data_IF_892041009216
#
_entry.id   IF_892041009216
#
_cell.length_a   1.000
_cell.length_b   1.000
_cell.length_c   1.000
_cell.angle_alpha   90.00
_cell.angle_beta   90.00
_cell.angle_gamma   90.00
#
_symmetry.space_group_name_H-M   'P 1'
#
loop_
_entity.id
_entity.type
_entity.pdbx_description
1 polymer ?
#
# COMPACT_ATOMS: atom_id res chain seq x y z
N UNK A 1 -7.40 23.31 31.07
CA UNK A 1 -6.64 22.24 30.23
C UNK A 1 -6.56 22.96 28.79
N UNK A 2 -5.57 23.54 28.61
CA UNK A 2 -5.10 23.72 27.04
C UNK A 2 -5.21 22.45 26.51
N UNK A 3 -6.05 21.49 26.01
CA UNK A 3 -5.99 20.40 24.82
C UNK A 3 -5.13 20.84 23.85
N UNK A 4 -4.06 19.76 23.72
CA UNK A 4 -3.46 19.65 22.28
C UNK A 4 -4.26 19.60 21.24
N UNK A 5 -4.01 20.41 20.24
CA UNK A 5 -4.84 20.24 19.04
C UNK A 5 -4.05 19.64 18.19
N UNK A 6 -5.08 18.76 17.14
CA UNK A 6 -4.46 17.89 16.11
C UNK A 6 -5.20 18.27 14.73
N UNK A 7 -4.79 18.05 13.75
CA UNK A 7 -5.06 18.56 12.49
C UNK A 7 -4.67 17.66 11.53
N UNK A 8 -5.24 17.70 10.48
CA UNK A 8 -5.06 16.71 9.42
C UNK A 8 -4.08 17.75 8.53
N UNK A 9 -3.35 17.18 7.84
CA UNK A 9 -2.28 18.94 7.10
C UNK A 9 -1.93 18.19 5.71
N UNK A 10 -2.23 16.45 5.02
CA UNK A 10 -2.00 16.09 4.28
C UNK A 10 -3.00 14.66 4.00
N UNK A 11 -3.14 14.52 2.91
CA UNK A 11 -4.32 12.97 2.20
C UNK A 11 -3.78 12.81 1.07
N UNK A 12 -3.40 11.57 1.27
CA UNK A 12 -3.10 10.67 -0.17
C UNK A 12 -4.29 9.24 -0.14
N UNK A 13 -4.90 9.27 -1.72
CA UNK A 13 -5.65 7.86 -1.58
C UNK A 13 -5.51 6.65 -2.75
N UNK A 14 -5.49 5.46 -2.80
CA UNK A 14 -5.67 5.14 -3.62
C UNK A 14 -6.72 3.90 -3.69
N UNK A 15 -7.75 4.30 -4.29
CA UNK A 15 -8.82 3.19 -4.50
C UNK A 15 -9.47 2.81 -5.61
N UNK A 16 -10.25 2.01 -5.49
CA UNK A 16 -10.91 1.53 -6.67
C UNK A 16 -11.58 2.53 -7.60
N UNK A 17 -12.02 3.71 -7.49
CA UNK A 17 -12.92 4.58 -7.87
C UNK A 17 -12.27 5.72 -8.40
N UNK A 18 -10.72 5.77 -7.63
CA UNK A 18 -9.75 6.91 -8.34
C UNK A 18 -8.28 6.34 -6.74
N UNK A 19 -7.29 7.10 -8.09
CA UNK A 19 -5.99 7.48 -7.28
C UNK A 19 -5.32 8.65 -7.32
N UNK A 20 -4.88 9.26 -6.21
CA UNK A 20 -4.90 10.68 -6.14
C UNK A 20 -6.03 11.23 -5.52
N UNK A 21 -5.94 12.01 -4.81
CA UNK A 21 -7.23 12.87 -4.44
C UNK A 21 -7.90 13.74 -5.43
N UNK A 22 -7.81 14.06 -6.64
CA UNK A 22 -8.37 14.85 -7.53
C UNK A 22 -9.65 13.61 -8.57
N UNK A 23 -8.99 12.73 -8.76
CA UNK A 23 -9.78 11.89 -9.20
C UNK A 23 -10.42 11.43 -7.88
N UNK A 24 -10.42 10.85 -7.50
CA UNK A 24 -11.38 10.49 -5.94
C UNK A 24 -12.41 11.23 -5.48
N UNK A 25 -11.65 12.91 -5.47
CA UNK A 25 -13.21 13.91 -4.98
C UNK A 25 -13.84 13.55 -6.57
N UNK A 26 -13.41 13.79 -7.62
CA UNK A 26 -14.45 13.87 -8.84
C UNK A 26 -15.27 12.52 -8.74
N UNK A 27 -14.88 11.24 -8.25
CA UNK A 27 -15.77 9.96 -8.01
C UNK A 27 -16.57 9.90 -7.53
N UNK A 28 -16.54 10.53 -6.34
CA UNK A 28 -17.16 10.46 -5.36
C UNK A 28 -18.29 11.88 -5.43
N UNK A 29 -18.05 12.81 -5.99
CA UNK A 29 -18.87 13.94 -6.72
C UNK A 29 -19.81 13.23 -7.44
N UNK A 30 -19.35 12.22 -8.50
CA UNK A 30 -19.97 11.82 -9.46
C UNK A 30 -20.82 10.76 -9.06
N UNK A 31 -20.74 10.39 -8.14
CA UNK A 31 -21.60 8.72 -7.31
C UNK A 31 -20.65 7.85 -8.39
N UNK A 32 -19.72 7.57 -8.44
CA UNK A 32 -19.12 6.91 -9.65
C UNK A 32 -18.61 5.82 -8.56
N UNK A 33 -19.19 4.50 -9.08
CA UNK A 33 -18.75 3.45 -8.16
C UNK A 33 -17.30 2.74 -7.89
N UNK A 34 -16.48 2.11 -7.50
CA UNK A 34 -15.26 1.52 -7.52
C UNK A 34 -15.27 -0.29 -7.60
N UNK A 35 -17.00 -0.28 -7.47
CA UNK A 35 -17.14 -1.64 -7.56
C UNK A 35 -17.48 -2.38 -8.90
N UNK A 36 -17.07 -3.37 -9.15
CA UNK A 36 -17.03 -3.77 -11.14
C UNK A 36 -16.78 -5.49 -10.75
N UNK A 37 -17.65 -6.13 -11.71
CA UNK A 37 -17.28 -7.29 -12.27
C UNK A 37 -15.72 -7.79 -12.01
N UNK A 38 -15.29 -8.80 -11.87
CA UNK A 38 -14.06 -8.94 -11.90
C UNK A 38 -13.74 -10.49 -12.08
N UNK A 39 -14.22 -10.39 -13.68
CA UNK A 39 -13.75 -12.18 -14.43
C UNK A 39 -12.71 -13.55 -13.52
N UNK A 40 -11.73 -12.84 -13.02
CA UNK A 40 -10.86 -13.68 -12.47
C UNK A 40 -11.87 -14.46 -11.12
N UNK A 41 -12.59 -13.73 -10.64
CA UNK A 41 -13.28 -14.23 -9.72
C UNK A 41 -14.22 -15.49 -10.10
N UNK A 42 -14.71 -15.03 -11.07
CA UNK A 42 -15.75 -16.09 -11.83
C UNK A 42 -15.18 -17.63 -12.14
N UNK A 43 -13.72 -17.08 -12.76
CA UNK A 43 -12.64 -17.98 -13.34
C UNK A 43 -12.42 -19.04 -11.83
N UNK A 44 -12.35 -18.85 -11.33
CA UNK A 44 -12.02 -19.38 -9.58
C UNK A 44 -13.60 -19.59 -8.62
N UNK A 45 -14.32 -19.86 -9.75
CA UNK A 45 -15.52 -19.91 -9.10
C UNK A 45 -16.42 -19.40 -8.10
N UNK A 46 -16.04 -18.14 -7.26
CA UNK A 46 -16.57 -17.77 -6.40
C UNK A 46 -18.22 -16.95 -6.23
N UNK A 47 -18.65 -17.33 -5.56
CA UNK A 47 -20.14 -17.08 -5.31
C UNK A 47 -20.33 -15.57 -5.42
N UNK A 48 -19.28 -14.83 -5.51
CA UNK A 48 -19.24 -13.24 -5.59
C UNK A 48 -18.24 -13.07 -6.53
N UNK A 49 -18.84 -12.57 -7.69
CA UNK A 49 -17.71 -11.79 -8.77
C UNK A 49 -17.71 -10.35 -8.74
N UNK A 50 -18.25 -9.75 -7.99
CA UNK A 50 -17.81 -8.22 -7.97
C UNK A 50 -17.20 -7.91 -6.83
N UNK A 51 -16.12 -7.06 -7.21
CA UNK A 51 -15.05 -6.34 -6.11
C UNK A 51 -14.52 -5.16 -6.34
N UNK A 52 -13.59 -4.55 -5.46
CA UNK A 52 -13.39 -3.19 -5.72
C UNK A 52 -11.39 -3.04 -5.85
N UNK A 53 -11.04 -2.64 -7.15
CA UNK A 53 -9.85 -2.83 -7.19
C UNK A 53 -9.50 -1.81 -7.71
N UNK A 54 -8.50 -1.46 -6.82
CA UNK A 54 -7.52 0.01 -7.76
C UNK A 54 -7.23 -0.24 -9.04
N UNK A 55 -7.82 -0.21 -10.43
CA UNK A 55 -7.05 -0.07 -11.61
C UNK A 55 -6.03 1.22 -12.27
N UNK A 56 -4.83 0.20 -13.04
CA UNK A 56 -3.52 1.56 -13.04
C UNK A 56 -3.09 1.44 -12.00
N UNK A 57 -2.83 0.88 -10.71
CA UNK A 57 -1.75 1.11 -9.91
C UNK A 57 -0.23 0.46 -9.76
N UNK A 58 -0.63 -0.31 -10.64
CA UNK A 58 0.84 -1.16 -10.92
C UNK A 58 1.66 0.30 -11.57
N UNK A 59 0.52 0.26 -12.90
CA UNK A 59 1.64 0.98 -13.76
C UNK A 59 1.96 2.61 -12.97
N UNK A 60 1.31 2.89 -12.32
CA UNK A 60 1.20 4.80 -11.12
C UNK A 60 2.47 4.09 -10.65
N UNK A 61 2.36 2.84 -9.89
CA UNK A 61 3.70 3.03 -8.79
C UNK A 61 5.38 2.99 -9.31
N UNK A 62 5.08 2.40 -10.79
CA UNK A 62 6.53 2.71 -11.32
C UNK A 62 7.10 4.19 -11.79
N UNK A 63 5.73 5.26 -12.05
CA UNK A 63 6.43 6.74 -11.41
C UNK A 63 6.54 7.12 -10.02
N UNK A 64 6.60 6.13 -9.31
CA UNK A 64 6.99 6.66 -7.26
C UNK A 64 8.32 5.54 -7.05
N UNK A 65 8.35 4.54 -8.05
CA UNK A 65 9.55 3.77 -7.27
C UNK A 65 10.26 3.35 -8.48
N UNK A 66 11.24 2.79 -8.49
CA UNK A 66 12.66 2.13 -8.91
C UNK A 66 12.01 0.90 -9.08
N UNK A 67 12.59 0.09 -10.33
CA UNK A 67 12.00 -1.15 -10.28
C UNK A 67 12.64 -2.39 -9.70
N UNK A 68 13.71 -2.43 -9.28
CA UNK A 68 14.53 -2.82 -7.75
C UNK A 68 13.20 -2.44 -6.86
N UNK A 69 12.59 -1.78 -6.29
CA UNK A 69 11.78 -1.67 -5.25
C UNK A 69 10.55 -2.01 -5.15
N UNK A 70 10.21 -1.98 -6.49
CA UNK A 70 8.66 -2.91 -6.98
C UNK A 70 8.89 -4.64 -7.34
N UNK A 71 10.35 -4.74 -6.81
CA UNK A 71 10.35 -6.28 -6.84
C UNK A 71 10.01 -6.24 -5.69
N UNK A 72 10.59 -5.98 -4.55
CA UNK A 72 10.33 -6.46 -2.98
C UNK A 72 8.99 -5.68 -2.85
N UNK A 73 7.43 -5.02 -3.62
CA UNK A 73 6.17 -4.42 -2.96
C UNK A 73 5.45 -5.41 -3.58
N UNK A 74 4.63 -6.52 -2.93
CA UNK A 74 3.16 -6.87 -3.28
C UNK A 74 2.07 -5.72 -3.71
N UNK A 75 0.65 -5.81 -3.69
CA UNK A 75 -0.26 -5.27 -3.93
C UNK A 75 -0.12 -3.85 -2.67
N UNK A 76 -0.61 -4.52 -1.73
CA UNK A 76 -0.48 -3.37 0.02
C UNK A 76 0.85 -2.39 -0.13
N UNK A 77 2.04 -3.07 -0.33
CA UNK A 77 2.71 -2.39 -0.02
C UNK A 77 3.08 -0.82 -1.41
N UNK A 78 2.22 -1.37 -2.85
CA UNK A 78 2.16 0.28 -3.68
C UNK A 78 1.22 0.92 -3.12
N UNK A 79 -0.05 0.35 -2.73
CA UNK A 79 -0.98 0.99 -2.22
C UNK A 79 -0.90 1.96 -1.52
N UNK A 80 -0.21 1.39 -0.11
CA UNK A 80 0.73 1.82 1.34
C UNK A 80 1.04 3.31 0.91
N UNK A 81 2.24 2.99 0.06
CA UNK A 81 3.30 3.44 -0.24
C UNK A 81 2.77 4.87 -1.25
N UNK A 82 2.41 4.32 -2.42
CA UNK A 82 1.55 5.53 -3.08
C UNK A 82 0.66 7.01 -2.33
N UNK A 83 0.20 6.31 -1.24
CA UNK A 83 -0.79 7.08 -0.53
C UNK A 83 -0.36 7.93 0.59
N UNK A 84 0.89 7.17 0.97
CA UNK A 84 1.51 7.70 2.17
C UNK A 84 2.38 8.67 1.56
N UNK A 85 3.48 8.76 -0.05
CA UNK A 85 4.11 9.79 -0.25
C UNK A 85 3.21 10.70 -0.66
N UNK A 86 1.60 10.25 -1.15
CA UNK A 86 0.90 11.54 -1.73
C UNK A 86 0.46 12.24 -0.42
N UNK A 87 0.23 11.99 0.86
CA UNK A 87 -0.53 12.57 2.03
C UNK A 87 0.90 13.22 2.77
N UNK A 88 2.13 13.09 1.93
CA UNK A 88 3.60 13.66 2.88
C UNK A 88 3.59 14.83 1.90
N UNK A 89 3.33 14.39 0.25
CA UNK A 89 3.79 16.02 -0.57
C UNK A 89 2.17 16.44 -0.35
N UNK A 90 1.25 16.43 -0.21
CA UNK A 90 0.21 17.23 -0.01
C UNK A 90 0.39 18.21 1.35
N UNK A 91 0.82 17.60 2.46
CA UNK A 91 1.12 18.06 3.75
C UNK A 91 2.21 19.41 3.65
N UNK A 92 3.12 19.52 2.52
CA UNK A 92 3.67 20.30 2.06
C UNK A 92 5.32 19.73 2.49
N UNK A 93 5.80 18.47 2.86
CA UNK A 93 6.83 18.18 3.05
C UNK A 93 7.69 17.96 0.91
N UNK A 94 8.82 17.62 1.33
CA UNK A 94 9.60 17.13 -0.20
C UNK A 94 8.94 15.80 -0.22
N UNK A 95 9.11 15.72 -1.69
CA UNK A 95 9.11 14.17 -2.18
C UNK A 95 10.45 13.33 -1.29
N UNK A 96 10.27 11.94 -0.89
CA UNK A 96 11.61 11.33 -0.21
C UNK A 96 12.51 11.54 -1.48
N UNK A 97 14.11 11.30 -1.19
CA UNK A 97 15.14 11.41 -1.48
C UNK A 97 15.90 10.17 -0.97
N UNK A 98 15.72 9.28 -1.48
CA UNK A 98 16.74 8.23 -1.12
C UNK A 98 18.37 8.17 -1.07
N UNK A 99 18.30 9.40 -1.48
CA UNK A 99 20.01 10.12 -1.03
C UNK A 99 19.90 11.14 0.24
N UNK A 100 19.01 11.64 0.66
CA UNK A 100 18.78 12.04 1.93
C UNK A 100 18.58 10.89 3.07
N UNK A 101 19.86 11.44 3.97
CA UNK A 101 20.65 10.76 5.11
C UNK A 101 19.59 11.34 6.44
N UNK A 102 18.75 12.28 6.35
CA UNK A 102 17.97 13.05 7.63
C UNK A 102 16.95 11.94 7.80
N UNK A 103 16.80 12.16 9.13
CA UNK A 103 15.52 11.30 9.75
C UNK A 103 14.80 12.05 9.80
N UNK A 104 13.49 11.65 10.27
CA UNK A 104 12.79 12.46 10.43
C UNK A 104 12.02 12.05 12.51
N UNK A 105 12.44 12.63 13.41
CA UNK A 105 12.85 11.77 14.08
C UNK A 105 11.14 12.00 15.55
N UNK A 106 10.53 13.21 14.76
CA UNK A 106 9.22 13.47 15.38
C UNK A 106 7.85 12.64 14.53
N UNK A 107 8.70 12.21 13.31
CA UNK A 107 7.57 11.63 12.53
C UNK A 107 7.52 10.07 12.98
N UNK A 108 6.69 9.20 12.91
CA UNK A 108 6.03 8.21 12.72
C UNK A 108 4.57 7.37 12.06
N UNK A 109 4.61 6.20 12.13
CA UNK A 109 3.26 5.44 11.40
C UNK A 109 2.61 4.55 11.86
N UNK A 110 1.08 4.75 12.18
CA UNK A 110 0.48 4.26 12.35
C UNK A 110 -0.58 3.39 11.55
N UNK A 111 -0.34 2.20 10.68
CA UNK A 111 -0.73 1.28 9.58
C UNK A 111 -1.58 0.46 9.81
N UNK A 112 -3.22 0.46 9.80
CA UNK A 112 -3.95 -0.89 9.84
C UNK A 112 -3.94 -1.90 8.32
N UNK A 113 -3.97 -3.00 8.73
CA UNK A 113 -4.12 -4.12 7.64
C UNK A 113 -4.74 -5.06 8.06
N UNK A 114 -5.53 -5.63 7.52
CA UNK A 114 -6.64 -6.83 7.68
C UNK A 114 -5.83 -8.04 7.52
N UNK A 115 -4.81 -8.33 6.56
CA UNK A 115 -4.03 -8.96 6.07
C UNK A 115 -3.02 -8.50 5.28
N UNK A 116 -1.88 -9.42 5.58
CA UNK A 116 -0.60 -9.13 4.39
C UNK A 116 -0.22 -9.86 3.03
N UNK A 117 -0.56 -9.19 2.10
CA UNK A 117 0.27 -9.86 0.98
C UNK A 117 -0.62 -11.22 0.34
N UNK A 118 -1.67 -11.57 0.49
CA UNK A 118 -2.20 -12.93 0.12
C UNK A 118 -2.10 -12.88 -1.43
N UNK A 119 -2.19 -11.77 -2.41
CA UNK A 119 -1.34 -12.13 -3.59
C UNK A 119 -0.20 -12.67 -3.53
N UNK A 120 0.74 -12.56 -3.17
CA UNK A 120 2.17 -12.99 -2.74
C UNK A 120 2.03 -14.62 -2.19
N UNK A 121 0.91 -14.50 -1.10
CA UNK A 121 0.80 -16.19 -1.53
C UNK A 121 0.24 -16.70 -2.38
N UNK A 122 -0.47 -16.37 -3.08
CA UNK A 122 -1.70 -17.23 -4.24
C UNK A 122 -0.38 -17.23 -5.97
N UNK A 123 0.15 -16.13 -6.08
CA UNK A 123 0.80 -16.33 -6.95
C UNK A 123 2.03 -16.48 -7.35
N UNK A 124 2.89 -16.47 -5.84
CA UNK A 124 4.24 -16.91 -5.44
C UNK A 124 4.24 -18.10 -4.84
N UNK A 125 4.01 -18.07 -3.40
CA UNK A 125 4.16 -18.67 -2.42
C UNK A 125 3.53 -20.45 -2.53
N UNK A 126 2.74 -20.50 -2.32
CA UNK A 126 1.97 -21.61 -3.05
C UNK A 126 2.42 -22.25 -4.40
N UNK A 127 2.24 -21.82 -5.33
CA UNK A 127 2.72 -22.08 -6.95
C UNK A 127 4.21 -22.78 -7.13
N UNK A 128 5.12 -21.78 -5.74
CA UNK A 128 6.85 -22.57 -6.31
C UNK A 128 6.57 -23.72 -4.97
N UNK A 129 6.17 -23.54 -3.70
CA UNK A 129 5.96 -24.80 -2.59
C UNK A 129 5.52 -25.85 -3.02
N UNK A 130 4.26 -26.05 -3.96
CA UNK A 130 4.01 -27.09 -4.47
C UNK A 130 4.98 -27.69 -5.54
N UNK A 131 5.37 -26.88 -6.58
CA UNK A 131 6.66 -26.97 -7.85
C UNK A 131 7.75 -27.81 -6.90
N UNK A 132 7.95 -27.36 -5.75
CA UNK A 132 9.45 -27.74 -5.01
C UNK A 132 10.81 -26.94 -5.26
N UNK A 133 9.94 -25.58 -5.41
CA UNK A 133 10.90 -24.56 -5.86
C UNK A 133 11.41 -23.57 -5.10
N UNK A 134 11.04 -23.66 -4.05
CA UNK A 134 11.14 -22.99 -2.66
C UNK A 134 12.44 -22.04 -2.27
N UNK A 135 13.53 -22.47 -2.46
CA UNK A 135 14.67 -21.91 -2.61
C UNK A 135 14.79 -20.54 -3.76
N UNK A 136 13.71 -20.47 -4.63
CA UNK A 136 13.40 -19.37 -5.47
C UNK A 136 12.44 -18.09 -5.06
N UNK A 137 12.19 -18.65 -3.86
CA UNK A 137 11.21 -17.68 -3.40
C UNK A 137 12.16 -16.24 -3.27
N UNK A 138 13.18 -16.57 -2.93
CA UNK A 138 13.86 -15.16 -2.36
C UNK A 138 13.50 -14.43 -0.85
N UNK A 139 14.53 -13.79 -0.26
CA UNK A 139 13.91 -12.92 1.11
C UNK A 139 12.90 -12.13 1.54
N UNK A 140 12.62 -11.55 0.13
CA UNK A 140 11.52 -10.81 0.27
C UNK A 140 10.01 -11.56 0.51
N UNK A 141 10.03 -12.02 0.04
CA UNK A 141 8.91 -13.37 0.48
C UNK A 141 8.19 -12.94 1.96
N UNK A 142 9.13 -12.82 2.63
CA UNK A 142 8.58 -12.71 4.05
C UNK A 142 7.72 -11.47 4.56
N UNK A 143 8.51 -10.11 3.84
CA UNK A 143 8.19 -8.93 4.06
C UNK A 143 7.03 -8.53 3.09
N UNK A 144 7.21 -9.27 2.32
CA UNK A 144 5.78 -9.32 1.25
C UNK A 144 4.41 -9.77 1.81
N UNK A 145 4.22 -10.89 2.65
CA UNK A 145 3.09 -11.70 3.61
C UNK A 145 3.16 -11.00 5.17
N UNK A 146 4.18 -10.19 5.25
CA UNK A 146 3.67 -9.56 7.06
C UNK A 146 2.50 -8.59 7.10
N UNK A 147 2.05 -8.89 7.95
CA UNK A 147 0.86 -7.54 8.09
C UNK A 147 1.41 -6.13 8.17
N UNK A 148 3.18 -6.08 9.12
CA UNK A 148 4.25 -5.09 9.11
C UNK A 148 4.61 -4.64 8.26
N UNK A 149 4.05 -5.29 6.79
CA UNK A 149 5.56 -5.02 5.86
C UNK A 149 4.84 -3.59 5.51
N UNK A 150 3.67 -2.97 5.28
CA UNK A 150 3.30 -1.68 4.26
C UNK A 150 4.05 -0.39 5.45
N UNK A 151 3.89 -0.91 6.92
CA UNK A 151 3.93 0.16 8.07
C UNK A 151 5.69 0.04 7.97
N UNK A 152 6.54 -1.05 8.22
CA UNK A 152 7.94 -0.94 7.56
C UNK A 152 8.14 0.04 6.44
N UNK A 153 8.12 -0.56 5.29
CA UNK A 153 7.79 0.41 4.15
C UNK A 153 7.82 1.39 3.82
N UNK A 154 6.54 2.16 4.16
CA UNK A 154 6.36 3.64 4.55
C UNK A 154 7.45 4.61 5.46
N UNK A 155 7.20 3.41 6.73
CA UNK A 155 8.74 4.10 7.54
C UNK A 155 10.30 4.33 7.40
N UNK A 156 10.46 3.32 6.27
CA UNK A 156 11.83 3.48 5.42
C UNK A 156 11.71 4.48 4.35
N UNK A 157 10.63 4.05 3.37
CA UNK A 157 10.79 5.28 2.31
C UNK A 157 10.46 6.54 2.94
N UNK A 158 9.47 6.98 4.04
CA UNK A 158 9.46 8.76 4.58
C UNK A 158 10.61 8.86 5.38
N UNK A 159 11.54 8.08 6.06
CA UNK A 159 12.79 8.16 6.79
C UNK A 159 11.69 8.55 8.61
N UNK A 160 11.16 7.55 8.92
CA UNK A 160 10.47 7.84 10.11
C UNK A 160 11.23 7.62 10.89
N UNK A 161 11.78 8.42 12.11
CA UNK A 161 12.65 8.01 13.08
C UNK A 161 12.16 7.61 14.48
N UNK A 162 10.24 7.83 14.56
CA UNK A 162 9.15 7.86 15.84
C UNK A 162 8.76 6.07 15.36
N UNK A 163 7.85 6.20 16.37
CA UNK A 163 7.27 4.84 16.57
C UNK A 163 6.82 4.64 15.20
N UNK A 164 6.84 3.07 15.15
CA UNK A 164 6.11 2.45 13.90
C UNK A 164 5.63 1.19 14.32
N UNK A 165 4.19 1.46 13.85
CA UNK A 165 3.10 0.70 14.81
C UNK A 165 2.37 0.16 13.47
N UNK A 166 1.75 -1.85 13.28
CA UNK A 166 0.68 -2.15 12.49
C UNK A 166 -0.37 -2.38 13.26
N UNK A 167 -1.64 -2.07 13.12
CA UNK A 167 -2.35 -2.93 13.47
C UNK A 167 -3.24 -3.74 12.62
N UNK A 168 -2.99 -5.33 12.87
CA UNK A 168 -3.62 -6.32 11.85
C UNK A 168 -5.28 -6.74 12.55
N UNK A 169 -5.79 -6.39 13.68
CA UNK A 169 -6.82 -7.08 13.89
C UNK A 169 -8.17 -7.08 13.18
N UNK A 170 -8.10 -7.36 12.41
CA UNK A 170 -8.84 -7.59 10.96
C UNK A 170 -10.83 -7.38 11.90
N UNK A 171 -11.44 -6.64 11.59
CA UNK A 171 -12.53 -6.91 12.39
C UNK A 171 -12.76 -6.54 13.65
#
# INVERSE_FOLDING_TARGET
>A
MTGRRVVVTGMGVVAPNGIGLADFDAALRAGRSGLRHVPKLAELGFGCTVAGVPEGAAAIAEAYFPAEQLLAMNANHRYGSIAAVDAWTDAGFPRPDPADEHVHWEAGAVIGTGVGGLDTVGERLVPMTDAGKVRRLGSTIVEQVMGSGVSARVSGLLALGNQVTSNSSAC
#
